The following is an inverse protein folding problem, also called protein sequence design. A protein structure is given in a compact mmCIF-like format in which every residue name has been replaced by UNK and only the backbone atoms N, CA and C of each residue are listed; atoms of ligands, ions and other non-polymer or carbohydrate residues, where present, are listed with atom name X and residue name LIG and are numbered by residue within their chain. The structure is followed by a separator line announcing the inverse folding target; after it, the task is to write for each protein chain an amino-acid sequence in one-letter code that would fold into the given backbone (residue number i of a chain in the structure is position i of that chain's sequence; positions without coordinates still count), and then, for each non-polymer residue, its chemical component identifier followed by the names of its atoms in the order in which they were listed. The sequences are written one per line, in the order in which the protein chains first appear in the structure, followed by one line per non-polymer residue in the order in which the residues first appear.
data_IF_441509966670
#
_entry.id   IF_441509966670
#
_cell.length_a   1.000
_cell.length_b   1.000
_cell.length_c   1.000
_cell.angle_alpha   90.00
_cell.angle_beta   90.00
_cell.angle_gamma   90.00
#
_symmetry.space_group_name_H-M   'P 1'
#
loop_
_entity.id
_entity.type
_entity.pdbx_description
1 polymer ?
#
# COMPACT_ATOMS: atom_id res chain seq x y z
N UNK A 1 -30.30 50.86 37.45
CA UNK A 1 -29.53 49.64 36.76
C UNK A 1 -29.79 48.37 37.88
N UNK A 2 -30.35 47.65 37.68
CA UNK A 2 -29.89 46.19 38.75
C UNK A 2 -29.11 45.31 38.35
N UNK A 3 -28.78 44.43 39.26
CA UNK A 3 -27.45 43.72 39.21
C UNK A 3 -28.01 42.65 38.52
N UNK A 4 -29.09 42.02 38.36
CA UNK A 4 -29.75 41.13 37.44
C UNK A 4 -29.46 41.98 35.65
N UNK A 5 -29.63 42.99 35.48
CA UNK A 5 -29.52 43.69 33.71
C UNK A 5 -27.61 43.99 33.94
N UNK A 6 -27.11 43.78 34.92
CA UNK A 6 -25.87 44.16 34.44
C UNK A 6 -25.06 42.44 34.16
N UNK A 7 -25.87 41.49 35.23
CA UNK A 7 -25.48 40.30 34.38
C UNK A 7 -25.91 39.48 33.26
N UNK A 8 -27.36 40.12 32.89
CA UNK A 8 -27.69 39.33 31.62
C UNK A 8 -26.82 40.07 30.28
N UNK A 9 -26.64 41.36 30.43
CA UNK A 9 -25.96 42.33 29.26
C UNK A 9 -24.31 41.76 29.39
N UNK A 10 -23.57 41.17 30.51
CA UNK A 10 -22.28 40.56 30.68
C UNK A 10 -22.76 39.11 29.62
N UNK A 11 -24.11 38.43 30.09
CA UNK A 11 -24.14 36.95 29.51
C UNK A 11 -23.95 36.96 28.12
N UNK A 12 -24.80 38.16 27.78
CA UNK A 12 -25.05 38.30 25.95
C UNK A 12 -23.58 39.00 25.42
N UNK A 13 -23.11 39.82 26.53
CA UNK A 13 -21.53 40.19 25.41
C UNK A 13 -20.37 38.83 25.30
N UNK A 14 -20.49 37.82 26.16
CA UNK A 14 -19.73 36.77 26.26
C UNK A 14 -20.44 35.64 24.74
N UNK A 15 -21.68 35.67 24.86
CA UNK A 15 -22.41 34.93 23.57
C UNK A 15 -21.60 35.41 22.59
N UNK A 16 -22.20 37.08 22.33
CA UNK A 16 -21.98 37.03 21.13
C UNK A 16 -19.61 37.54 20.77
N UNK A 17 -19.06 36.96 21.97
CA UNK A 17 -17.74 37.10 21.92
C UNK A 17 -17.82 35.72 21.39
N UNK A 18 -17.94 34.27 21.82
CA UNK A 18 -18.50 33.53 21.06
C UNK A 18 -18.66 33.05 19.93
N UNK A 19 -19.62 33.66 19.29
CA UNK A 19 -20.49 33.58 18.06
C UNK A 19 -19.24 34.25 17.53
N UNK A 20 -18.50 35.30 16.99
CA UNK A 20 -17.53 35.45 16.62
C UNK A 20 -16.11 34.60 16.67
N UNK A 21 -15.85 34.05 18.01
CA UNK A 21 -14.72 33.28 18.30
C UNK A 21 -15.29 31.94 17.38
N UNK A 22 -16.21 31.35 16.86
CA UNK A 22 -16.77 30.75 15.92
C UNK A 22 -16.52 30.86 14.68
N UNK A 23 -16.67 32.24 14.06
CA UNK A 23 -16.62 32.53 12.94
C UNK A 23 -15.40 32.72 12.55
N UNK A 24 -14.42 33.26 13.44
CA UNK A 24 -13.24 33.38 13.32
C UNK A 24 -12.35 31.47 12.87
N UNK A 25 -12.68 30.88 14.05
CA UNK A 25 -12.13 29.14 13.79
C UNK A 25 -12.69 28.37 12.34
N UNK A 26 -13.64 29.17 12.38
CA UNK A 26 -14.16 28.35 11.26
C UNK A 26 -13.13 29.22 9.81
N UNK A 27 -12.72 30.01 10.06
CA UNK A 27 -11.74 30.26 9.02
C UNK A 27 -10.37 28.88 8.78
N UNK A 28 -10.34 28.26 10.06
CA UNK A 28 -8.56 27.45 9.90
C UNK A 28 -8.74 26.58 8.98
N UNK A 29 -9.89 26.37 8.35
CA UNK A 29 -10.52 25.45 6.87
C UNK A 29 -10.05 26.34 5.76
N UNK A 30 -9.68 28.08 5.57
CA UNK A 30 -9.79 28.15 4.50
C UNK A 30 -8.23 27.74 3.22
N UNK A 31 -8.62 28.23 2.29
CA UNK A 31 -7.96 27.23 1.32
C UNK A 31 -6.69 28.22 1.21
N UNK A 32 -6.60 29.39 2.03
CA UNK A 32 -5.71 30.86 1.75
C UNK A 32 -4.76 30.84 3.46
N UNK A 33 -3.26 30.18 3.14
CA UNK A 33 -2.93 30.47 4.03
C UNK A 33 -2.65 31.90 4.96
N UNK A 34 -2.45 32.67 4.62
CA UNK A 34 -2.81 33.97 4.99
C UNK A 34 -3.79 34.40 5.73
N UNK A 35 -5.43 34.10 5.54
CA UNK A 35 -6.25 34.07 6.30
C UNK A 35 -6.35 33.07 7.34
N UNK A 36 -5.60 31.85 7.24
CA UNK A 36 -5.89 31.13 8.17
C UNK A 36 -4.70 31.71 9.14
N UNK A 37 -3.24 32.45 9.04
CA UNK A 37 -2.65 32.80 9.92
C UNK A 37 -3.21 34.20 10.46
N UNK A 38 -4.10 35.00 9.58
CA UNK A 38 -4.82 36.04 9.91
C UNK A 38 -5.57 35.91 11.39
N UNK A 39 -6.32 34.73 10.86
CA UNK A 39 -7.37 33.96 12.16
C UNK A 39 -6.91 33.85 13.19
N UNK A 40 -5.68 32.81 12.82
CA UNK A 40 -5.23 32.11 14.70
C UNK A 40 -4.66 33.90 15.31
N UNK A 41 -4.25 34.69 14.80
CA UNK A 41 -3.37 35.73 15.45
C UNK A 41 -4.94 36.53 15.99
N UNK A 42 -6.18 37.33 15.48
CA UNK A 42 -7.09 37.17 15.67
C UNK A 42 -7.85 36.25 16.98
N UNK A 43 -7.75 35.12 17.03
CA UNK A 43 -8.26 34.34 17.58
C UNK A 43 -8.14 34.52 19.22
N UNK A 44 -6.03 34.14 18.99
CA UNK A 44 -5.23 34.66 20.02
C UNK A 44 -5.56 35.98 21.11
N UNK A 45 -6.02 36.99 20.10
CA UNK A 45 -6.04 38.30 20.88
C UNK A 45 -7.49 38.86 21.10
N UNK A 46 -8.80 38.05 20.31
CA UNK A 46 -9.86 38.33 21.22
C UNK A 46 -10.10 36.94 22.37
N UNK A 47 -9.79 35.53 22.09
CA UNK A 47 -9.50 34.89 23.52
C UNK A 47 -9.10 35.66 25.11
N UNK A 48 -7.15 36.39 24.39
CA UNK A 48 -6.84 36.65 25.74
C UNK A 48 -7.74 38.01 26.12
N UNK A 49 -8.62 38.51 25.41
CA UNK A 49 -8.99 39.38 25.95
C UNK A 49 -10.29 39.34 26.45
N UNK A 50 -10.87 38.18 26.40
CA UNK A 50 -12.58 37.77 26.75
C UNK A 50 -12.24 37.04 27.78
N UNK A 51 -11.47 36.01 27.81
CA UNK A 51 -11.11 34.88 28.72
C UNK A 51 -9.80 34.54 29.46
N UNK A 52 -8.80 35.47 29.29
CA UNK A 52 -7.31 36.07 29.57
C UNK A 52 -6.12 34.80 28.67
N UNK A 53 -6.55 33.97 28.31
CA UNK A 53 -5.90 33.42 27.52
C UNK A 53 -6.36 32.50 26.20
N UNK A 54 -5.71 31.76 25.18
CA UNK A 54 -6.11 31.47 24.03
C UNK A 54 -7.03 29.98 24.48
N UNK A 55 -6.61 29.12 25.11
CA UNK A 55 -7.09 27.56 25.92
C UNK A 55 -8.24 28.11 26.41
N UNK A 56 -8.49 29.04 27.81
CA UNK A 56 -9.84 29.55 27.92
C UNK A 56 -11.14 29.85 26.92
N UNK A 57 -10.39 30.67 26.18
CA UNK A 57 -11.43 31.06 25.44
C UNK A 57 -12.13 29.35 24.00
N UNK A 58 -11.02 28.42 23.83
CA UNK A 58 -11.86 27.27 23.49
C UNK A 58 -12.02 26.56 24.18
N UNK A 59 -12.05 26.43 25.31
CA UNK A 59 -12.76 25.30 26.61
C UNK A 59 -14.20 26.20 26.72
N UNK A 60 -14.21 26.86 26.46
CA UNK A 60 -15.67 27.56 26.79
C UNK A 60 -16.53 27.58 25.67
N UNK A 61 -16.01 27.77 24.06
CA UNK A 61 -16.42 27.23 22.80
C UNK A 61 -16.89 25.77 22.60
N UNK A 62 -15.80 25.20 23.44
CA UNK A 62 -16.13 23.59 23.52
C UNK A 62 -17.03 23.01 24.58
N UNK A 63 -17.00 24.02 25.82
CA UNK A 63 -18.52 23.69 26.83
C UNK A 63 -19.90 24.18 25.84
N UNK A 64 -19.91 25.06 24.89
CA UNK A 64 -20.98 25.39 24.35
C UNK A 64 -21.57 24.70 23.08
N UNK A 65 -20.30 23.58 22.54
CA UNK A 65 -20.91 22.48 21.68
C UNK A 65 -21.02 21.31 22.45
N UNK A 66 -20.56 21.02 23.42
CA UNK A 66 -21.06 20.07 24.66
C UNK A 66 -22.88 20.22 24.76
N UNK A 67 -23.21 21.28 24.85
CA UNK A 67 -24.53 22.01 25.88
C UNK A 67 -25.58 21.95 24.24
N UNK A 68 -24.94 22.12 23.06
CA UNK A 68 -25.48 22.08 22.17
C UNK A 68 -25.77 20.44 21.37
N UNK A 69 -24.77 19.62 22.17
CA UNK A 69 -24.56 17.97 21.49
C UNK A 69 -25.37 17.26 21.60
N UNK A 70 -26.79 17.93 22.73
CA UNK A 70 -28.14 17.06 22.83
C UNK A 70 -29.09 16.98 21.82
N UNK A 71 -29.07 18.08 20.85
CA UNK A 71 -30.13 18.32 19.86
C UNK A 71 -29.92 18.30 18.51
N UNK A 72 -28.63 17.67 18.14
CA UNK A 72 -28.14 17.52 17.01
C UNK A 72 -28.03 15.93 16.23
N UNK A 73 -28.77 15.56 15.07
CA UNK A 73 -29.03 14.49 14.69
C UNK A 73 -27.39 13.69 14.19
N UNK A 74 -26.28 14.28 13.97
CA UNK A 74 -24.98 13.80 14.18
C UNK A 74 -24.30 13.79 15.48
N UNK A 75 -24.15 12.61 16.73
CA UNK A 75 -23.39 13.09 17.30
C UNK A 75 -21.96 12.76 17.57
N UNK A 76 -21.55 12.28 16.45
CA UNK A 76 -20.15 11.52 16.07
C UNK A 76 -19.57 12.99 15.71
N UNK A 77 -19.79 13.58 15.07
CA UNK A 77 -19.38 15.01 14.27
C UNK A 77 -19.19 15.97 15.20
N UNK A 78 -20.25 16.28 16.14
CA UNK A 78 -19.86 16.85 17.57
C UNK A 78 -18.50 16.12 18.43
N UNK A 79 -18.60 15.04 18.28
CA UNK A 79 -17.67 14.48 19.50
C UNK A 79 -16.22 14.91 18.75
N UNK A 80 -15.95 14.18 17.59
CA UNK A 80 -14.87 14.63 16.89
C UNK A 80 -14.58 16.26 16.99
N UNK A 81 -15.81 17.19 16.73
CA UNK A 81 -15.25 18.51 16.67
C UNK A 81 -14.79 19.13 17.64
N UNK A 82 -15.01 18.59 19.00
CA UNK A 82 -15.10 18.96 19.68
C UNK A 82 -13.70 18.55 20.79
N UNK A 83 -13.18 17.30 20.06
CA UNK A 83 -12.17 16.60 20.28
C UNK A 83 -10.44 17.49 20.10
N UNK A 84 -11.13 18.11 18.69
CA UNK A 84 -10.45 18.70 17.65
C UNK A 84 -9.92 20.44 18.38
N UNK A 85 -10.91 20.96 18.59
CA UNK A 85 -10.91 21.83 19.19
C UNK A 85 -10.09 21.99 20.73
N UNK A 86 -10.24 21.06 21.52
CA UNK A 86 -9.38 20.66 22.84
C UNK A 86 -7.45 20.50 22.35
N UNK A 87 -7.62 19.40 20.99
CA UNK A 87 -6.19 19.52 20.79
C UNK A 87 -5.67 21.00 20.34
N UNK A 88 -6.12 21.98 20.04
CA UNK A 88 -6.18 23.17 19.06
C UNK A 88 -5.90 24.27 20.40
N UNK A 89 -6.92 23.70 21.44
CA UNK A 89 -6.62 24.64 22.74
C UNK A 89 -5.51 24.58 23.42
N UNK A 90 -4.49 22.72 23.04
CA UNK A 90 -3.17 23.09 23.88
C UNK A 90 -2.37 23.27 23.06
N UNK A 91 -2.62 23.13 21.68
CA UNK A 91 -1.52 23.35 20.94
C UNK A 91 -1.99 24.17 19.41
N UNK A 92 -1.61 25.59 19.50
CA UNK A 92 -2.28 26.44 19.12
C UNK A 92 -1.55 26.61 17.32
N UNK A 93 -2.68 26.62 16.44
CA UNK A 93 -2.98 26.05 15.31
C UNK A 93 -2.60 24.74 14.63
N UNK A 94 -2.55 23.92 16.00
CA UNK A 94 -3.01 22.02 15.46
C UNK A 94 -4.06 22.08 14.10
N UNK A 95 -4.95 22.91 14.14
CA UNK A 95 -6.16 22.54 13.42
C UNK A 95 -5.69 23.22 11.41
N UNK A 96 -5.04 24.26 11.79
CA UNK A 96 -4.47 25.03 10.73
C UNK A 96 -3.42 24.27 9.53
N UNK A 97 -2.56 23.63 10.82
CA UNK A 97 -1.38 22.44 10.11
C UNK A 97 -2.42 21.08 10.19
N UNK A 98 -3.17 20.43 10.12
CA UNK A 98 -4.01 19.31 10.01
C UNK A 98 -4.52 19.96 8.13
N UNK A 99 -5.17 21.18 8.20
CA UNK A 99 -5.86 21.34 7.13
C UNK A 99 -5.22 21.86 6.03
N UNK A 100 -3.51 22.22 6.43
CA UNK A 100 -2.60 22.45 5.44
C UNK A 100 -2.11 21.22 5.24
N UNK A 101 -1.70 19.92 5.95
CA UNK A 101 -1.44 18.20 5.34
C UNK A 101 -2.30 18.22 4.59
N UNK A 102 -3.96 18.12 4.97
CA UNK A 102 -5.03 17.51 4.31
C UNK A 102 -4.77 18.07 2.67
N UNK A 103 -4.66 19.54 2.31
CA UNK A 103 -4.98 20.42 1.50
C UNK A 103 -3.36 19.24 0.66
N UNK A 104 -2.80 19.28 1.51
CA UNK A 104 -1.29 18.91 0.48
C UNK A 104 -1.35 17.91 -0.06
N UNK A 105 -2.23 16.81 1.21
CA UNK A 105 -2.33 14.73 0.71
C UNK A 105 -3.37 15.30 -0.49
N UNK A 106 -4.24 15.90 -0.43
CA UNK A 106 -5.17 16.01 -1.74
C UNK A 106 -4.80 16.78 -3.19
N UNK A 107 -3.70 17.71 -2.75
CA UNK A 107 -2.91 18.17 -4.08
C UNK A 107 -2.03 17.32 -4.41
N UNK A 108 -1.29 16.22 -3.72
CA UNK A 108 -0.69 15.09 -3.97
C UNK A 108 -1.58 14.04 -5.20
N UNK A 109 -2.77 13.78 -4.28
CA UNK A 109 -3.58 12.94 -5.50
C UNK A 109 -4.44 13.39 -6.12
N UNK A 110 -4.54 14.96 -6.23
CA UNK A 110 -5.25 15.53 -7.42
C UNK A 110 -3.77 15.34 -8.92
N UNK A 111 -2.43 15.59 -8.35
CA UNK A 111 -1.78 15.66 -9.18
C UNK A 111 -1.32 13.98 -9.43
N UNK A 112 -1.53 12.85 -9.10
CA UNK A 112 -1.37 11.59 -9.18
C UNK A 112 -2.59 11.83 -10.33
N UNK A 113 -3.23 11.45 -9.87
CA UNK A 113 -4.83 11.54 -10.53
C UNK A 113 -4.95 11.88 -11.70
N UNK A 114 -3.95 13.63 -12.48
CA UNK A 114 -3.69 14.17 -13.24
C UNK A 114 -2.75 13.46 -13.90
N UNK A 115 -1.66 12.99 -13.48
CA UNK A 115 -0.68 12.01 -14.55
C UNK A 115 -1.55 10.48 -14.84
N UNK A 116 -2.25 10.18 -14.10
CA UNK A 116 -2.78 8.66 -14.22
C UNK A 116 -3.42 8.97 -15.85
N UNK A 117 -4.45 10.39 -15.54
CA UNK A 117 -5.53 10.44 -16.87
C UNK A 117 -4.72 11.08 -17.87
N UNK A 118 -3.27 11.85 -17.91
CA UNK A 118 -3.20 11.85 -19.31
C UNK A 118 -2.15 10.73 -19.67
N UNK A 119 -1.31 10.19 -18.95
CA UNK A 119 -1.06 8.65 -19.22
C UNK A 119 -2.39 7.84 -20.37
N UNK A 120 -3.45 7.82 -20.03
CA UNK A 120 -5.02 7.29 -20.80
C UNK A 120 -5.43 8.06 -21.63
N UNK A 121 -5.16 9.32 -22.07
CA UNK A 121 -5.32 10.61 -22.42
C UNK A 121 -6.79 11.02 -22.27
N UNK A 122 -7.28 10.40 -21.48
CA UNK A 122 -8.59 10.69 -20.82
C UNK A 122 -9.64 9.77 -19.37
N UNK A 123 -9.90 11.20 -18.83
CA UNK A 123 -10.48 10.11 -17.40
C UNK A 123 -11.43 9.01 -17.50
N UNK A 124 -12.29 8.94 -18.54
CA UNK A 124 -12.72 8.16 -19.35
C UNK A 124 -12.27 6.74 -19.55
N UNK A 125 -11.00 6.81 -20.18
CA UNK A 125 -10.04 5.99 -20.49
C UNK A 125 -9.50 5.73 -19.80
N UNK A 126 -9.01 6.31 -18.67
CA UNK A 126 -8.02 5.41 -17.43
C UNK A 126 -9.13 5.22 -16.46
N UNK A 127 -10.70 4.58 -16.62
CA UNK A 127 -11.32 4.27 -15.28
C UNK A 127 -12.21 3.43 -16.42
N UNK A 128 -12.01 3.19 -17.50
CA UNK A 128 -12.60 1.89 -18.58
C UNK A 128 -11.60 0.77 -18.00
N UNK A 129 -12.19 -0.48 -18.54
CA UNK A 129 -11.39 -1.24 -18.76
C UNK A 129 -10.49 -1.34 -19.92
N UNK A 130 -8.96 -1.67 -19.71
CA UNK A 130 -8.04 -1.82 -20.74
C UNK A 130 -8.10 -2.79 -21.47
N UNK A 131 -7.34 -3.15 -23.11
CA UNK A 131 -7.51 -4.33 -23.47
C UNK A 131 -7.48 -5.41 -22.51
N UNK A 132 -6.45 -5.82 -22.35
CA UNK A 132 -5.75 -6.58 -21.29
C UNK A 132 -7.08 -7.47 -20.39
N UNK A 133 -7.35 -6.02 -19.87
CA UNK A 133 -8.62 -6.35 -18.37
C UNK A 133 -10.00 -6.73 -19.39
N UNK A 134 -10.32 -6.01 -20.59
CA UNK A 134 -11.18 -6.60 -21.78
C UNK A 134 -11.36 -8.54 -21.62
N UNK A 135 -9.97 -8.50 -22.03
CA UNK A 135 -9.78 -9.91 -22.66
C UNK A 135 -10.27 -10.74 -21.68
N UNK A 136 -9.63 -10.53 -20.24
CA UNK A 136 -10.08 -11.29 -19.24
C UNK A 136 -11.32 -11.68 -19.04
N UNK A 137 -12.15 -10.17 -18.83
CA UNK A 137 -14.20 -10.14 -18.26
C UNK A 137 -14.14 -11.14 -19.20
N UNK A 138 -14.07 -10.61 -20.61
CA UNK A 138 -14.91 -11.46 -21.83
C UNK A 138 -14.77 -13.08 -21.91
N UNK A 139 -13.98 -13.33 -21.48
CA UNK A 139 -13.69 -15.12 -21.24
C UNK A 139 -14.35 -15.78 -19.98
N UNK A 140 -14.40 -14.97 -19.15
CA UNK A 140 -14.48 -15.33 -17.64
C UNK A 140 -16.73 -15.41 -17.48
N UNK A 141 -17.09 -14.27 -18.45
CA UNK A 141 -18.37 -13.79 -18.33
C UNK A 141 -19.11 -14.62 -18.11
N UNK A 142 -18.73 -16.34 -18.55
CA UNK A 142 -20.03 -17.62 -18.73
C UNK A 142 -19.63 -18.54 -16.96
N UNK A 143 -18.56 -18.02 -16.66
CA UNK A 143 -18.86 -18.33 -14.87
C UNK A 143 -19.60 -17.49 -13.83
N UNK A 144 -19.96 -16.25 -14.45
CA UNK A 144 -21.08 -15.13 -13.67
C UNK A 144 -21.85 -16.04 -12.45
N UNK A 145 -21.80 -16.14 -11.35
CA UNK A 145 -22.89 -16.74 -10.87
C UNK A 145 -24.23 -15.73 -11.12
N UNK A 146 -25.37 -16.56 -11.63
CA UNK A 146 -27.05 -15.94 -11.62
C UNK A 146 -27.21 -16.09 -10.14
N UNK A 147 -26.93 -15.20 -9.61
CA UNK A 147 -27.83 -15.63 -7.60
C UNK A 147 -28.46 -15.07 -7.62
N UNK A 148 -30.00 -16.22 -7.75
CA UNK A 148 -31.33 -15.28 -7.82
C UNK A 148 -31.99 -14.82 -6.47
N UNK A 149 -31.07 -15.23 -5.11
CA UNK A 149 -30.96 -14.58 -3.87
C UNK A 149 -30.53 -13.12 -4.55
N UNK A 150 -29.76 -12.25 -4.96
CA UNK A 150 -29.69 -11.20 -5.17
C UNK A 150 -30.93 -10.14 -5.20
N UNK A 151 -31.58 -10.26 -3.92
CA UNK A 151 -32.99 -9.44 -3.64
C UNK A 151 -32.79 -8.16 -3.82
N UNK A 152 -33.62 -7.59 -4.71
CA UNK A 152 -34.02 -6.50 -5.14
C UNK A 152 -34.13 -4.76 -4.25
N UNK A 153 -32.75 -5.10 -3.09
CA UNK A 153 -32.53 -4.58 -2.31
C UNK A 153 -31.65 -2.82 -2.46
N UNK A 154 -32.17 -1.80 -3.36
CA UNK A 154 -30.93 -0.47 -3.42
C UNK A 154 -29.62 -0.67 -3.35
N UNK A 155 -28.59 -1.64 -3.16
CA UNK A 155 -27.31 -1.50 -3.38
C UNK A 155 -27.00 -2.74 -4.74
N UNK A 156 -27.40 -2.22 -5.96
CA UNK A 156 -27.38 -2.71 -7.44
C UNK A 156 -25.60 -3.03 -7.33
N UNK A 157 -25.25 -3.99 -6.65
CA UNK A 157 -23.97 -5.06 -7.58
C UNK A 157 -24.75 -5.60 -8.52
N UNK A 158 -24.02 -4.69 -9.87
CA UNK A 158 -24.15 -5.23 -11.02
C UNK A 158 -24.24 -6.37 -11.42
N UNK A 159 -25.16 -7.56 -11.05
CA UNK A 159 -24.64 -9.38 -11.38
C UNK A 159 -23.94 -9.66 -12.55
N UNK A 160 -24.28 -8.47 -13.77
CA UNK A 160 -23.55 -9.09 -14.67
C UNK A 160 -22.31 -8.08 -15.08
N UNK A 161 -21.85 -7.53 -14.15
CA UNK A 161 -20.81 -6.31 -14.52
C UNK A 161 -19.24 -7.17 -14.28
N UNK A 162 -18.43 -6.36 -14.65
CA UNK A 162 -16.73 -6.99 -14.82
C UNK A 162 -16.69 -7.36 -13.24
N UNK A 163 -17.01 -7.18 -12.30
CA UNK A 163 -16.78 -7.38 -10.83
C UNK A 163 -17.84 -8.43 -10.20
N UNK A 164 -18.31 -9.15 -10.81
CA UNK A 164 -19.00 -9.87 -10.42
C UNK A 164 -18.68 -11.21 -9.82
N UNK A 165 -19.32 -12.34 -8.79
CA UNK A 165 -18.93 -13.06 -8.80
C UNK A 165 -18.36 -14.24 -9.47
N UNK A 166 -17.25 -14.80 -9.80
CA UNK A 166 -17.54 -16.08 -10.86
C UNK A 166 -16.75 -17.27 -10.46
N UNK A 167 -17.89 -17.82 -10.04
CA UNK A 167 -18.17 -19.48 -10.12
C UNK A 167 -17.73 -19.39 -8.26
N UNK A 168 -18.05 -18.57 -7.59
CA UNK A 168 -18.49 -18.53 -6.30
C UNK A 168 -17.43 -17.89 -5.98
N UNK A 169 -16.21 -17.05 -6.94
CA UNK A 169 -15.02 -16.14 -6.10
C UNK A 169 -15.35 -14.60 -6.17
N UNK A 170 -15.29 -14.09 -5.69
CA UNK A 170 -14.96 -12.38 -5.54
C UNK A 170 -13.95 -11.89 -4.46
N UNK A 171 -13.36 -12.77 -3.96
CA UNK A 171 -12.28 -12.22 -2.92
C UNK A 171 -11.22 -12.87 -2.90
N UNK A 172 -10.50 -12.12 -2.78
CA UNK A 172 -8.93 -12.67 -2.76
C UNK A 172 -8.40 -13.63 -1.42
N UNK A 173 -8.64 -13.74 -0.80
CA UNK A 173 -8.41 -14.43 0.70
C UNK A 173 -8.71 -16.02 0.24
N UNK A 174 -9.92 -16.57 -0.62
CA UNK A 174 -10.18 -17.80 -1.12
C UNK A 174 -9.66 -18.32 -2.23
N UNK A 175 -8.94 -19.89 -1.88
CA UNK A 175 -9.16 -20.46 -2.83
C UNK A 175 -9.20 -20.31 -4.55
N UNK A 176 -8.53 -20.25 -5.72
CA UNK A 176 -9.24 -19.73 -6.97
C UNK A 176 -9.40 -21.11 -8.12
N UNK A 177 -10.83 -21.08 -8.47
CA UNK A 177 -11.44 -21.78 -8.32
C UNK A 177 -11.13 -22.49 -9.90
N UNK A 178 -11.17 -23.87 -9.78
CA UNK A 178 -10.36 -24.53 -10.97
C UNK A 178 -10.68 -24.16 -12.23
N UNK A 179 -11.85 -24.18 -12.55
CA UNK A 179 -12.59 -23.13 -13.86
C UNK A 179 -12.13 -22.16 -13.64
N UNK A 180 -12.15 -21.27 -12.95
CA UNK A 180 -11.78 -19.61 -13.36
C UNK A 180 -10.55 -19.83 -13.59
N UNK A 181 -9.46 -20.55 -12.82
CA UNK A 181 -7.98 -20.58 -12.96
C UNK A 181 -7.77 -21.21 -14.13
N UNK A 182 -8.88 -22.13 -15.15
CA UNK A 182 -8.37 -22.63 -16.42
C UNK A 182 -8.72 -21.40 -17.50
N UNK A 183 -9.95 -20.95 -17.26
CA UNK A 183 -10.01 -19.94 -17.99
C UNK A 183 -9.49 -18.97 -18.39
N UNK A 184 -8.93 -17.96 -17.81
CA UNK A 184 -7.59 -16.97 -16.83
C UNK A 184 -6.27 -17.66 -17.86
N UNK A 185 -5.88 -19.02 -17.67
CA UNK A 185 -4.62 -19.47 -18.34
C UNK A 185 -4.77 -19.72 -19.87
N UNK A 186 -5.44 -19.92 -19.87
CA UNK A 186 -6.53 -20.28 -21.46
C UNK A 186 -6.53 -19.47 -22.34
N UNK A 187 -6.76 -17.99 -21.82
CA UNK A 187 -6.61 -16.30 -22.69
C UNK A 187 -5.50 -16.16 -22.65
N UNK A 188 -4.37 -16.02 -21.43
CA UNK A 188 -3.24 -15.51 -21.61
C UNK A 188 -2.29 -16.54 -20.41
N UNK A 189 -1.12 -17.58 -21.01
CA UNK A 189 -0.55 -18.43 -20.73
C UNK A 189 -0.14 -17.77 -19.32
N UNK A 190 0.12 -18.59 -18.22
CA UNK A 190 1.25 -18.32 -16.96
C UNK A 190 2.41 -18.06 -17.37
N UNK A 191 3.50 -16.81 -16.43
CA UNK A 191 4.97 -16.29 -16.38
C UNK A 191 5.18 -17.75 -16.66
N UNK A 192 6.82 -17.73 -17.16
CA UNK A 192 7.47 -19.18 -17.12
C UNK A 192 8.56 -19.32 -16.10
N UNK A 193 8.97 -17.43 -15.82
CA UNK A 193 10.31 -17.20 -14.97
C UNK A 193 9.71 -16.45 -14.28
N UNK A 194 10.45 -16.49 -12.70
CA UNK A 194 10.08 -15.86 -11.45
C UNK A 194 9.94 -14.13 -11.90
N UNK A 195 11.10 -13.81 -13.39
CA UNK A 195 11.21 -12.16 -13.34
C UNK A 195 9.99 -11.88 -14.28
N UNK A 196 9.25 -12.75 -15.16
CA UNK A 196 8.19 -12.03 -15.72
C UNK A 196 6.93 -12.13 -14.58
N UNK A 197 6.90 -12.71 -13.96
CA UNK A 197 6.13 -13.43 -12.63
C UNK A 197 6.27 -11.95 -11.80
N UNK A 198 7.41 -11.26 -11.67
CA UNK A 198 7.31 -10.42 -10.69
C UNK A 198 6.76 -9.29 -12.18
N UNK A 199 7.55 -9.23 -12.77
CA UNK A 199 7.06 -7.70 -13.80
C UNK A 199 5.08 -7.55 -14.05
N UNK A 200 5.10 -8.78 -14.04
CA UNK A 200 3.01 -8.93 -14.49
C UNK A 200 2.35 -8.48 -12.88
N UNK A 201 3.44 -9.07 -12.16
CA UNK A 201 2.74 -9.09 -10.50
C UNK A 201 2.62 -7.37 -10.37
N UNK A 202 3.53 -6.67 -10.39
CA UNK A 202 3.91 -5.54 -10.60
C UNK A 202 2.78 -4.43 -11.22
N UNK A 203 2.97 -4.99 -12.40
CA UNK A 203 2.23 -4.09 -13.41
C UNK A 203 0.72 -4.08 -13.08
N UNK A 204 0.12 -4.81 -12.32
CA UNK A 204 -1.20 -5.33 -11.89
C UNK A 204 -1.24 -4.59 -10.56
N UNK A 205 -0.14 -4.56 -9.47
CA UNK A 205 -0.66 -3.70 -8.67
C UNK A 205 -0.26 -2.03 -8.82
N UNK A 206 0.41 -1.80 -9.85
CA UNK A 206 0.12 -0.41 -10.75
C UNK A 206 -1.28 -0.19 -11.12
N UNK A 207 -1.58 -1.01 -11.97
CA UNK A 207 -2.94 -0.71 -12.34
C UNK A 207 -4.17 -0.89 -11.35
N UNK A 208 -3.92 -1.54 -9.69
CA UNK A 208 -4.93 -1.55 -8.88
C UNK A 208 -4.99 0.13 -8.32
N UNK A 209 -3.57 0.14 -8.24
CA UNK A 209 -3.30 1.44 -7.32
C UNK A 209 -4.13 2.94 -8.40
N UNK A 210 -3.81 2.92 -9.44
CA UNK A 210 -4.27 3.91 -10.39
C UNK A 210 -5.88 3.88 -9.82
N UNK A 211 -6.31 2.52 -9.79
CA UNK A 211 -8.19 2.35 -10.08
C UNK A 211 -8.42 2.85 -8.64
N UNK A 212 -7.39 2.50 -7.51
CA UNK A 212 -8.03 3.55 -6.23
C UNK A 212 -8.34 4.86 -6.22
N UNK A 213 -6.96 5.69 -6.53
CA UNK A 213 -6.85 6.96 -6.66
C UNK A 213 -7.56 7.87 -8.02
N UNK A 214 -8.59 6.76 -8.60
CA UNK A 214 -9.51 6.91 -9.79
C UNK A 214 -10.94 7.35 -9.20
N UNK A 215 -10.95 5.94 -8.42
CA UNK A 215 -12.59 5.89 -7.58
C UNK A 215 -12.64 7.05 -6.68
N UNK A 216 -14.03 7.41 -6.97
CA UNK A 216 -15.09 8.11 -6.46
C UNK A 216 -15.94 7.21 -5.26
N UNK A 217 -15.04 6.62 -4.36
CA UNK A 217 -15.67 5.81 -3.57
C UNK A 217 -15.32 4.51 -3.19
N UNK A 218 -15.98 3.84 -1.86
CA UNK A 218 -15.59 2.51 -2.00
C UNK A 218 -15.95 1.47 -2.81
N UNK A 219 -15.44 0.39 -3.11
CA UNK A 219 -15.70 -0.45 -4.32
C UNK A 219 -15.28 -0.17 -5.72
N UNK A 220 -15.22 1.22 -6.90
CA UNK A 220 -14.77 0.97 -7.55
C UNK A 220 -13.14 0.77 -8.23
N UNK A 221 -12.36 0.81 -6.54
CA UNK A 221 -11.40 0.60 -6.71
C UNK A 221 -10.11 -0.82 -7.12
N UNK A 222 -11.24 -1.72 -7.12
CA UNK A 222 -11.02 -3.12 -7.26
C UNK A 222 -10.72 -3.31 -8.98
N UNK A 223 -9.63 -4.71 -8.74
CA UNK A 223 -9.37 -4.83 -9.93
C UNK A 223 -11.07 -5.93 -10.09
N UNK A 224 -11.06 -5.65 -11.78
CA UNK A 224 -12.05 -6.96 -12.38
C UNK A 224 -12.15 -8.41 -11.54
N UNK A 225 -12.87 -9.08 -11.44
CA UNK A 225 -12.65 -10.47 -10.67
C UNK A 225 -11.87 -11.04 -11.47
N UNK A 226 -11.91 -11.89 -12.89
CA UNK A 226 -11.08 -12.42 -13.73
C UNK A 226 -9.52 -11.29 -13.04
N UNK A 227 -9.83 -10.23 -13.62
CA UNK A 227 -7.92 -9.92 -13.25
C UNK A 227 -7.27 -9.90 -11.74
N UNK A 228 -8.20 -9.78 -10.52
CA UNK A 228 -8.15 -9.97 -9.41
C UNK A 228 -7.35 -11.83 -9.56
N UNK A 229 -7.92 -12.72 -10.07
CA UNK A 229 -7.61 -14.22 -10.00
C UNK A 229 -6.29 -14.09 -10.72
N UNK A 230 -6.04 -13.40 -12.14
CA UNK A 230 -5.01 -13.67 -12.69
C UNK A 230 -3.89 -13.16 -11.82
N UNK A 231 -3.96 -11.44 -11.41
CA UNK A 231 -2.89 -11.51 -10.59
C UNK A 231 -2.72 -12.06 -9.89
N UNK A 232 -3.49 -12.93 -8.96
CA UNK A 232 -3.01 -13.37 -7.39
C UNK A 232 -2.44 -14.87 -8.18
N UNK A 233 -2.83 -14.90 -9.03
CA UNK A 233 -1.58 -16.43 -9.91
C UNK A 233 -0.70 -16.27 -10.08
N UNK A 234 -0.45 -15.08 -10.58
CA UNK A 234 0.98 -14.58 -11.01
C UNK A 234 1.65 -13.84 -9.66
N UNK A 235 1.26 -13.47 -8.41
CA UNK A 235 1.40 -13.53 -7.84
C UNK A 235 2.36 -14.29 -6.44
N UNK A 236 1.35 -15.57 -6.77
CA UNK A 236 1.62 -17.00 -6.27
C UNK A 236 2.75 -17.82 -6.94
N UNK A 237 2.82 -17.75 -8.59
CA UNK A 237 3.84 -17.80 -8.88
C UNK A 237 5.21 -17.46 -8.99
N UNK A 238 5.71 -15.71 -8.46
CA UNK A 238 6.25 -14.84 -8.03
C UNK A 238 6.81 -15.38 -6.97
N UNK A 239 5.93 -15.33 -5.79
CA UNK A 239 6.28 -15.76 -4.58
C UNK A 239 6.79 -17.38 -4.15
N UNK A 240 6.27 -18.11 -4.62
CA UNK A 240 6.69 -19.69 -4.19
C UNK A 240 6.45 -20.49 -5.99
N UNK A 241 5.53 -20.49 -6.35
CA UNK A 241 5.41 -21.78 -7.61
C UNK A 241 6.19 -21.57 -8.21
N UNK A 242 6.93 -20.78 -9.16
CA UNK A 242 8.21 -20.76 -10.04
C UNK A 242 9.44 -21.38 -9.33
N UNK A 243 10.29 -22.18 -10.08
CA UNK A 243 11.75 -22.17 -9.37
C UNK A 243 12.85 -21.23 -10.16
N UNK A 244 13.38 -21.01 -9.36
CA UNK A 244 14.58 -20.01 -9.64
C UNK A 244 15.41 -21.05 -10.51
N UNK A 245 15.82 -19.75 -11.40
CA UNK A 245 17.51 -20.30 -12.58
C UNK A 245 18.59 -19.86 -12.15
N UNK A 246 18.56 -18.46 -11.67
CA UNK A 246 19.76 -17.93 -11.12
C UNK A 246 19.50 -16.76 -10.18
N UNK A 247 20.28 -16.31 -10.17
CA UNK A 247 20.71 -15.27 -8.69
C UNK A 247 19.68 -14.30 -9.10
N UNK A 248 19.58 -13.64 -9.82
CA UNK A 248 18.49 -12.81 -10.44
C UNK A 248 17.30 -13.11 -10.21
N UNK A 249 16.69 -13.95 -10.66
CA UNK A 249 15.58 -14.58 -10.07
C UNK A 249 15.50 -14.72 -8.47
N UNK A 250 16.59 -15.24 -8.19
CA UNK A 250 16.47 -15.35 -6.47
C UNK A 250 16.50 -13.74 -6.02
N UNK A 251 17.44 -12.90 -6.45
CA UNK A 251 17.00 -11.34 -5.78
C UNK A 251 15.59 -10.76 -5.92
N UNK A 252 14.94 -11.25 -6.82
CA UNK A 252 13.81 -10.69 -7.34
C UNK A 252 12.65 -11.57 -6.39
N UNK A 253 12.66 -12.82 -5.85
CA UNK A 253 12.08 -12.90 -4.64
C UNK A 253 12.51 -13.08 -3.64
N UNK A 254 13.48 -12.62 -3.37
CA UNK A 254 14.04 -11.55 -1.93
C UNK A 254 13.67 -10.81 -1.84
N UNK A 255 13.07 -9.79 -2.81
CA UNK A 255 12.94 -8.40 -2.62
C UNK A 255 10.84 -8.76 -2.52
N UNK A 256 10.76 -9.60 -2.91
CA UNK A 256 9.04 -9.77 -2.52
C UNK A 256 8.92 -10.23 -1.10
N UNK A 257 9.62 -10.59 -0.52
CA UNK A 257 9.82 -11.44 0.79
C UNK A 257 10.01 -10.45 1.74
N UNK A 258 11.42 -9.45 1.78
CA UNK A 258 11.71 -8.56 2.05
C UNK A 258 10.59 -7.53 1.98
N UNK A 259 10.12 -7.24 1.05
CA UNK A 259 9.39 -5.88 1.20
C UNK A 259 8.09 -5.79 1.34
N UNK A 260 7.02 -7.46 0.85
CA UNK A 260 5.63 -7.69 1.93
C UNK A 260 5.46 -8.67 2.52
N UNK A 261 6.70 -9.23 3.02
CA UNK A 261 6.80 -10.08 4.94
C UNK A 261 5.52 -10.39 4.83
N UNK A 262 4.96 -11.50 4.80
CA UNK A 262 3.92 -12.22 5.87
C UNK A 262 4.72 -13.33 6.91
N UNK A 263 4.60 -12.93 8.01
CA UNK A 263 5.58 -13.52 9.30
C UNK A 263 5.21 -14.71 9.54
N UNK A 264 4.95 -15.87 8.75
CA UNK A 264 3.80 -17.31 8.73
C UNK A 264 5.10 -18.62 8.84
N UNK A 265 6.22 -17.88 8.75
CA UNK A 265 7.17 -18.10 8.16
C UNK A 265 7.67 -19.03 6.85
N UNK A 266 6.87 -19.20 5.61
CA UNK A 266 6.55 -19.94 4.53
C UNK A 266 7.30 -19.25 3.90
N UNK A 267 8.20 -18.17 3.91
CA UNK A 267 9.20 -18.01 3.14
C UNK A 267 10.48 -18.01 3.33
N UNK A 268 10.86 -18.42 4.38
CA UNK A 268 11.76 -19.13 4.76
C UNK A 268 12.41 -19.92 3.70
N UNK A 269 10.99 -21.35 4.06
CA UNK A 269 11.03 -22.43 3.70
C UNK A 269 11.53 -22.36 1.52
N UNK A 270 10.87 -21.73 0.96
CA UNK A 270 11.00 -20.97 -0.44
C UNK A 270 11.84 -20.49 -0.17
N UNK A 271 12.76 -19.54 0.10
CA UNK A 271 13.92 -18.77 -0.05
C UNK A 271 15.74 -19.65 0.19
N UNK A 272 15.00 -20.83 1.13
CA UNK A 272 15.74 -22.06 1.58
C UNK A 272 15.82 -22.76 0.51
N UNK A 273 14.60 -23.49 -0.44
CA UNK A 273 14.97 -24.24 -1.47
C UNK A 273 15.26 -23.96 -3.01
N UNK A 274 15.29 -22.42 -3.07
CA UNK A 274 15.86 -21.53 -4.41
C UNK A 274 17.30 -21.20 -3.83
N UNK A 275 17.93 -21.34 -2.69
CA UNK A 275 19.09 -21.19 -2.60
C UNK A 275 19.55 -22.48 -2.57
N UNK A 276 19.28 -23.61 -2.23
CA UNK A 276 19.53 -24.88 -2.08
C UNK A 276 19.77 -25.10 -3.91
N UNK A 277 18.95 -25.05 -4.54
CA UNK A 277 19.04 -25.20 -6.18
C UNK A 277 19.69 -23.92 -6.83
N UNK A 278 20.19 -23.11 -6.26
CA UNK A 278 21.46 -22.26 -6.70
C UNK A 278 22.51 -22.80 -6.24
N UNK A 279 22.48 -23.39 -5.03
CA UNK A 279 23.92 -23.99 -4.75
C UNK A 279 23.95 -25.35 -5.79
N UNK A 280 23.47 -26.52 -5.98
CA UNK A 280 23.12 -27.24 -6.34
C UNK A 280 23.64 -27.12 -8.33
N UNK A 281 23.55 -25.48 -8.52
CA UNK A 281 24.00 -25.06 -10.04
C UNK A 281 25.55 -24.49 -9.78
N UNK A 282 25.78 -24.37 -8.82
CA UNK A 282 26.79 -23.43 -8.48
C UNK A 282 28.04 -24.44 -8.22
N UNK A 283 27.53 -25.56 -7.52
CA UNK A 283 28.72 -26.78 -6.91
C UNK A 283 28.80 -27.18 -8.64
N UNK A 284 30.02 -27.13 -9.25
CA UNK A 284 30.68 -28.38 -9.90
C UNK A 284 30.82 -29.12 -9.41
N UNK A 285 29.89 -30.52 -9.91
CA UNK A 285 29.65 -31.77 -9.50
C UNK A 285 30.89 -32.51 -8.81
N UNK A 286 31.41 -32.63 -7.57
CA UNK A 286 31.86 -33.42 -6.85
C UNK A 286 33.35 -32.69 -7.47
N UNK A 287 33.51 -31.71 -7.41
CA UNK A 287 35.15 -30.95 -7.99
C UNK A 287 36.07 -31.77 -7.92
N UNK A 288 36.74 -32.40 -9.22
CA UNK A 288 37.85 -33.00 -8.79
C UNK A 288 38.98 -33.18 -7.62
N UNK A 289 38.74 -33.79 -6.28
CA UNK A 289 39.16 -33.58 -5.23
C UNK A 289 40.45 -32.92 -5.21
N UNK A 290 40.78 -32.30 -3.64
CA UNK A 290 41.99 -31.56 -3.85
C UNK A 290 43.12 -32.40 -4.41
N UNK A 291 43.60 -33.94 -4.34
CA UNK A 291 44.11 -34.87 -4.55
C UNK A 291 44.09 -34.86 -6.13
N UNK A 292 43.14 -35.31 -6.52
CA UNK A 292 43.24 -35.22 -8.24
C UNK A 292 43.66 -33.73 -9.04
N UNK A 293 43.33 -32.76 -8.68
CA UNK A 293 43.58 -31.39 -9.26
C UNK A 293 45.46 -31.41 -8.74
N UNK A 294 45.95 -31.45 -7.53
CA UNK A 294 47.50 -31.80 -7.36
C UNK A 294 48.53 -32.99 -8.43
N UNK A 295 47.33 -34.03 -8.54
CA UNK A 295 47.79 -35.20 -9.35
C UNK A 295 48.07 -34.41 -10.80
N UNK A 296 47.05 -33.94 -11.21
CA UNK A 296 46.99 -33.46 -12.87
C UNK A 296 47.71 -32.42 -13.19
N UNK A 297 47.66 -31.43 -12.18
CA UNK A 297 49.35 -30.25 -11.92
C UNK A 297 50.45 -30.84 -12.12
N UNK A 298 50.61 -31.88 -11.39
CA UNK A 298 52.08 -32.17 -11.40
C UNK A 298 52.10 -33.21 -12.82
N UNK A 299 51.24 -33.59 -13.07
CA UNK A 299 51.44 -34.27 -14.60
C UNK A 299 51.16 -33.44 -15.67
N UNK A 300 51.01 -32.34 -15.47
CA UNK A 300 51.02 -31.46 -16.97
C UNK A 300 51.95 -30.04 -16.54
N UNK A 301 52.66 -30.35 -15.36
CA UNK A 301 53.81 -29.50 -15.39
C UNK A 301 54.53 -30.10 -14.04
N UNK A 302 55.86 -31.05 -14.45
CA UNK A 302 56.35 -31.76 -14.08
C UNK A 302 58.08 -30.82 -14.03
N UNK A 303 57.99 -29.48 -14.15
CA UNK A 303 58.75 -29.45 -13.71
C UNK A 303 58.43 -28.20 -12.09
N UNK A 304 57.09 -28.05 -11.69
CA UNK A 304 56.91 -27.23 -10.90
C UNK A 304 56.72 -27.62 -9.90
N UNK A 305 57.57 -26.68 -8.84
CA UNK A 305 58.05 -27.11 -7.28
C UNK A 305 56.78 -27.15 -6.97
N UNK A 306 56.53 -28.20 -5.85
CA UNK A 306 55.36 -28.26 -4.44
C UNK A 306 54.83 -27.18 -3.90
N UNK A 307 55.40 -26.03 -3.99
CA UNK A 307 55.38 -24.88 -3.32
C UNK A 307 54.54 -23.78 -4.14
N UNK A 308 55.05 -24.62 -5.45
CA UNK A 308 54.14 -23.55 -6.72
C UNK A 308 52.55 -24.05 -6.92
N UNK A 309 52.62 -25.58 -6.80
CA UNK A 309 51.32 -26.34 -6.84
C UNK A 309 50.40 -26.09 -5.66
N UNK A 310 51.42 -26.22 -4.45
CA UNK A 310 50.51 -25.21 -3.09
C UNK A 310 49.79 -23.81 -3.51
N UNK A 311 50.70 -23.27 -4.02
CA UNK A 311 50.22 -21.88 -4.34
C UNK A 311 48.45 -22.08 -5.31
N UNK A 312 49.40 -22.41 -6.48
CA UNK A 312 47.29 -22.44 -7.54
C UNK A 312 46.63 -23.31 -6.72
N UNK A 313 47.04 -24.25 -5.99
CA UNK A 313 45.56 -25.01 -5.26
C UNK A 313 45.33 -24.36 -4.12
N UNK A 314 45.84 -23.19 -3.64
CA UNK A 314 45.44 -22.32 -2.20
C UNK A 314 45.97 -23.31 -1.20
N UNK A 315 46.48 -24.41 -1.18
CA UNK A 315 46.69 -25.58 -0.21
C UNK A 315 48.94 -25.11 0.40
N UNK A 316 48.64 -25.47 1.41
CA UNK A 316 50.14 -25.85 1.72
C UNK A 316 51.05 -26.92 1.13
N UNK A 317 51.95 -26.53 0.82
CA UNK A 317 53.24 -27.58 0.32
C UNK A 317 53.15 -28.18 0.70
N UNK A 318 52.94 -28.63 2.33
CA UNK A 318 53.04 -30.21 3.27
C UNK A 318 51.87 -30.69 2.82
N UNK A 319 50.39 -30.35 2.47
CA UNK A 319 49.53 -30.93 2.30
C UNK A 319 49.54 -31.47 0.28
N UNK A 320 50.33 -30.80 -0.33
CA UNK A 320 50.33 -31.06 -1.82
C UNK A 320 51.49 -32.06 -1.65
N UNK A 321 52.08 -32.36 -0.54
CA UNK A 321 53.48 -33.97 -0.51
C UNK A 321 52.28 -34.47 -0.36
N UNK A 322 51.20 -34.70 0.99
CA UNK A 322 50.65 -35.60 1.52
C UNK A 322 49.86 -36.20 0.06
N UNK A 323 49.51 -35.79 -0.42
CA UNK A 323 48.39 -35.95 -1.60
C UNK A 323 49.08 -36.46 -2.84
N UNK A 324 50.16 -36.11 -2.33
CA UNK A 324 50.93 -36.88 -4.25
C UNK A 324 51.96 -38.27 -3.72
N UNK A 325 52.08 -38.82 -2.97
CA UNK A 325 53.02 -39.69 -2.07
C UNK A 325 52.15 -40.97 -1.64
N UNK A 326 50.75 -40.69 -1.65
CA UNK A 326 49.80 -41.53 -1.85
C UNK A 326 48.41 -42.31 -3.15
#
# INVERSE_FOLDING_TARGET
MNLLDLMQAGEDLRDKALDRLESIVAQYSSSDDDVQDEALARAISLCGKEWGSYKAGLEELVRRREAHSSSTDDPLAIEMEVLRLREEAEDPGALIRMARARRQLGGQENTERAMIVARYGSFEAAVSLTPVETMFVSAACHLADSDPLAVDGEGIAEADGPWATLAGWSVPWHEIPAALALVVTDVCPLPTSVADARAEALSWEERKREREILADGPGKAVLPTACAARHRMVEDAWRRDLPVRDAAEFEARLDYWASRGGDDGTGYGVLLLDWRRLGGMALPSSGERTKEKARRLRAEHPDWSLARIGKELGISRQAVHKHLKL
#
